data_IF_414949402268
#
_entry.id   IF_414949402268
#
_cell.length_a   1.000
_cell.length_b   1.000
_cell.length_c   1.000
_cell.angle_alpha   90.00
_cell.angle_beta   90.00
_cell.angle_gamma   90.00
#
_symmetry.space_group_name_H-M   'P 1'
#
loop_
_entity.id
_entity.type
_entity.pdbx_description
1 polymer ?
#
# COMPACT_ATOMS: atom_id res chain seq x y z
N UNK A 1 -46.74 16.21 -13.27
CA UNK A 1 -45.51 16.83 -13.32
C UNK A 1 -44.49 16.23 -13.36
N UNK A 2 -44.02 16.62 -14.12
CA UNK A 2 -42.85 15.89 -14.42
C UNK A 2 -41.63 17.33 -13.98
N UNK A 3 -40.51 15.73 -13.49
CA UNK A 3 -39.32 16.69 -12.54
C UNK A 3 -38.40 16.42 -13.23
N UNK A 4 -37.94 17.58 -13.82
CA UNK A 4 -36.70 17.79 -15.15
C UNK A 4 -35.61 18.19 -14.21
N UNK A 5 -35.10 16.71 -14.39
CA UNK A 5 -33.88 16.64 -13.78
C UNK A 5 -32.84 17.07 -14.87
N UNK A 6 -32.75 18.22 -15.08
CA UNK A 6 -31.37 19.08 -16.11
C UNK A 6 -30.28 18.87 -15.60
N UNK A 7 -29.90 17.48 -15.47
CA UNK A 7 -27.73 17.46 -15.16
C UNK A 7 -27.15 17.79 -15.95
N UNK A 8 -26.85 19.60 -16.11
CA UNK A 8 -26.32 19.94 -17.34
C UNK A 8 -24.62 19.29 -16.79
N UNK A 9 -24.12 18.53 -17.36
CA UNK A 9 -22.61 18.10 -17.67
C UNK A 9 -21.94 19.06 -17.12
N UNK A 10 -21.34 19.31 -16.18
CA UNK A 10 -20.21 20.02 -16.08
C UNK A 10 -19.37 19.30 -16.64
N UNK A 11 -18.68 19.67 -17.54
CA UNK A 11 -16.75 19.38 -18.40
C UNK A 11 -16.01 19.26 -17.26
N UNK A 12 -15.39 17.56 -17.19
CA UNK A 12 -14.78 17.35 -16.22
C UNK A 12 -13.22 17.69 -16.21
N UNK A 13 -13.12 18.34 -17.15
CA UNK A 13 -11.76 18.94 -17.84
C UNK A 13 -10.70 19.52 -17.33
N UNK A 14 -11.55 20.30 -16.60
CA UNK A 14 -10.78 21.91 -16.14
C UNK A 14 -10.66 21.89 -14.26
N UNK A 15 -11.58 20.76 -13.42
CA UNK A 15 -11.20 20.69 -11.85
C UNK A 15 -9.88 19.59 -11.39
N UNK A 16 -9.10 19.15 -12.63
CA UNK A 16 -8.44 18.19 -11.82
C UNK A 16 -6.79 18.67 -11.33
N UNK A 17 -7.01 20.04 -11.11
CA UNK A 17 -5.90 21.07 -10.66
C UNK A 17 -6.05 20.71 -9.50
N UNK A 18 -6.97 21.20 -8.68
CA UNK A 18 -7.77 21.72 -7.31
C UNK A 18 -7.31 20.75 -6.38
N UNK A 19 -6.76 19.60 -6.35
CA UNK A 19 -6.58 18.85 -5.03
C UNK A 19 -4.97 18.72 -4.99
N UNK A 20 -4.76 20.50 -4.27
CA UNK A 20 -3.70 20.56 -3.53
C UNK A 20 -2.92 19.75 -2.90
N UNK A 21 -1.96 20.03 -1.87
CA UNK A 21 -0.64 19.09 -0.94
C UNK A 21 -1.63 18.43 0.13
N UNK A 22 -2.72 19.35 0.63
CA UNK A 22 -3.51 19.40 1.51
C UNK A 22 -4.55 18.17 1.48
N UNK A 23 -5.22 17.95 -0.18
CA UNK A 23 -6.31 17.10 -0.12
C UNK A 23 -5.61 15.66 -0.66
N UNK A 24 -4.21 15.75 -0.76
CA UNK A 24 -3.22 14.72 -1.00
C UNK A 24 -3.39 14.27 0.32
N UNK A 25 -2.61 14.93 1.14
CA UNK A 25 -2.74 14.59 2.72
C UNK A 25 -3.93 13.90 3.62
N UNK A 26 -4.87 14.58 3.12
CA UNK A 26 -6.17 14.18 3.46
C UNK A 26 -6.69 12.61 2.90
N UNK A 27 -6.14 12.37 1.76
CA UNK A 27 -6.46 11.06 0.83
C UNK A 27 -5.87 10.01 1.66
N UNK A 28 -4.36 10.43 1.89
CA UNK A 28 -3.56 9.29 2.05
C UNK A 28 -3.82 8.93 3.54
N UNK A 29 -4.56 9.68 4.86
CA UNK A 29 -4.57 9.92 6.03
C UNK A 29 -6.28 8.83 6.06
N UNK A 30 -6.87 8.98 5.08
CA UNK A 30 -8.29 8.08 5.13
C UNK A 30 -7.91 6.71 4.48
N UNK A 31 -6.62 6.69 3.87
CA UNK A 31 -6.30 4.88 3.53
C UNK A 31 -6.20 4.04 4.57
N UNK A 32 -7.14 3.25 4.83
CA UNK A 32 -6.65 1.70 5.53
C UNK A 32 -5.17 0.81 5.40
N UNK A 33 -5.17 1.31 4.10
CA UNK A 33 -3.21 0.20 3.87
C UNK A 33 -2.39 1.51 4.20
N UNK A 34 -1.35 0.94 5.06
CA UNK A 34 -0.22 1.30 5.61
C UNK A 34 0.85 2.24 4.41
N UNK A 35 0.66 3.38 4.26
CA UNK A 35 1.72 4.27 3.34
C UNK A 35 2.69 4.85 4.15
N UNK A 36 3.88 4.66 3.72
CA UNK A 36 5.18 4.89 4.32
C UNK A 36 6.26 5.71 2.76
N UNK A 37 6.80 6.39 3.46
CA UNK A 37 7.69 7.19 2.57
C UNK A 37 9.39 7.54 2.76
N UNK A 38 10.16 7.13 2.47
CA UNK A 38 11.24 7.21 3.22
C UNK A 38 12.65 7.89 1.99
N UNK A 39 13.16 8.95 2.47
CA UNK A 39 14.26 9.31 2.33
C UNK A 39 15.48 8.58 1.41
N UNK A 40 16.50 8.89 0.25
CA UNK A 40 17.33 7.93 -0.53
C UNK A 40 17.89 7.56 0.66
N UNK A 41 18.29 7.92 2.08
CA UNK A 41 19.05 6.77 3.10
C UNK A 41 18.12 5.90 3.70
N UNK A 42 17.12 5.83 2.91
CA UNK A 42 15.89 5.44 3.97
C UNK A 42 15.32 5.31 4.85
N UNK A 43 15.49 6.60 5.10
CA UNK A 43 14.72 6.92 6.73
C UNK A 43 13.48 7.18 6.58
N UNK A 44 12.29 7.04 7.06
CA UNK A 44 11.11 7.42 6.86
C UNK A 44 10.91 8.85 7.12
N UNK A 45 10.21 9.65 6.43
CA UNK A 45 9.81 11.26 6.07
C UNK A 45 8.66 11.64 6.70
N UNK A 46 7.37 10.23 6.03
CA UNK A 46 6.26 9.91 6.02
C UNK A 46 5.78 9.08 6.26
N UNK A 47 4.36 9.05 7.42
CA UNK A 47 3.55 7.40 7.72
C UNK A 47 2.32 7.99 7.66
N UNK A 48 1.58 7.51 7.25
CA UNK A 48 -0.43 7.62 7.11
C UNK A 48 -0.51 7.33 8.55
N UNK A 49 -1.95 7.49 8.96
CA UNK A 49 -2.30 6.85 9.74
C UNK A 49 -2.63 5.58 9.91
N UNK A 50 -2.67 4.28 9.08
CA UNK A 50 -2.21 3.14 8.71
C UNK A 50 -1.02 2.87 9.12
N UNK A 51 -0.24 3.45 8.62
CA UNK A 51 1.21 3.27 8.95
C UNK A 51 1.78 3.24 10.11
N UNK A 52 1.55 4.31 10.90
CA UNK A 52 1.65 5.09 12.30
C UNK A 52 1.06 3.63 13.23
N UNK A 53 0.32 2.57 13.06
CA UNK A 53 -0.16 1.74 13.57
C UNK A 53 0.87 0.19 13.93
N UNK A 54 1.07 -0.46 12.52
CA UNK A 54 2.30 -0.66 12.16
C UNK A 54 3.81 -0.48 12.33
N UNK A 55 4.27 1.12 12.24
CA UNK A 55 5.60 1.30 12.30
C UNK A 55 6.21 0.54 13.54
N UNK A 56 5.89 0.21 14.57
CA UNK A 56 6.22 0.44 16.31
C UNK A 56 7.28 -1.17 15.63
N UNK A 57 6.30 -2.15 14.89
CA UNK A 57 7.15 -3.59 14.09
C UNK A 57 7.41 -3.73 12.96
N UNK A 58 8.19 -2.65 12.37
CA UNK A 58 8.50 -3.08 10.88
C UNK A 58 9.06 -4.81 10.99
N UNK A 59 8.56 -5.39 10.12
CA UNK A 59 9.72 -6.08 9.89
C UNK A 59 11.05 -6.66 9.20
N UNK A 60 11.96 -6.97 9.57
CA UNK A 60 13.48 -6.68 8.70
C UNK A 60 13.59 -6.93 7.04
N UNK A 61 12.89 -7.35 6.85
CA UNK A 61 11.96 -8.07 5.63
C UNK A 61 11.92 -6.51 4.86
N UNK A 62 10.98 -5.66 5.39
CA UNK A 62 10.78 -4.12 4.93
C UNK A 62 11.85 -3.94 4.51
N UNK A 63 13.05 -3.76 5.10
CA UNK A 63 14.65 -2.93 5.26
C UNK A 63 14.90 -3.23 4.11
N UNK A 64 14.89 -5.20 3.71
CA UNK A 64 15.29 -5.68 2.87
C UNK A 64 15.31 -4.83 1.28
N UNK A 65 13.68 -4.74 1.38
CA UNK A 65 12.99 -4.54 0.54
C UNK A 65 12.92 -2.96 -0.38
N UNK A 66 12.98 -2.28 0.55
CA UNK A 66 13.53 -0.69 1.11
C UNK A 66 14.83 -0.75 0.61
N UNK A 67 15.63 -1.69 0.75
CA UNK A 67 17.33 -1.54 0.41
C UNK A 67 17.45 -1.71 -1.07
N UNK A 68 16.80 -2.60 -1.76
CA UNK A 68 16.24 -3.17 -3.10
C UNK A 68 16.26 -1.95 -4.06
N UNK A 69 15.22 -1.51 -3.42
CA UNK A 69 14.55 -0.05 -4.18
C UNK A 69 15.37 0.86 -4.62
N UNK A 70 16.16 1.20 -3.26
CA UNK A 70 17.14 2.53 -3.34
C UNK A 70 18.23 2.14 -4.10
N UNK A 71 18.73 0.92 -3.92
CA UNK A 71 19.91 0.86 -4.30
C UNK A 71 19.79 0.26 -5.57
N UNK A 72 18.91 -0.39 -6.40
CA UNK A 72 19.19 -0.68 -7.46
C UNK A 72 17.87 0.22 -8.34
N UNK A 73 17.20 0.52 -7.52
CA UNK A 73 16.38 1.08 -8.73
C UNK A 73 14.64 0.31 -8.89
N UNK A 74 15.14 -0.92 -8.51
CA UNK A 74 13.97 -1.95 -8.55
C UNK A 74 12.70 -1.35 -7.75
N UNK A 75 11.72 -1.76 -8.80
CA UNK A 75 10.48 -1.41 -8.35
C UNK A 75 9.65 -2.80 -7.68
N UNK A 76 9.96 -3.22 -6.31
CA UNK A 76 9.28 -4.07 -5.84
C UNK A 76 7.77 -4.11 -5.88
N UNK A 77 6.61 -4.94 -6.18
CA UNK A 77 5.22 -5.08 -6.49
C UNK A 77 5.02 -6.14 -5.31
N UNK A 78 3.94 -6.04 -5.09
CA UNK A 78 3.10 -7.00 -3.82
C UNK A 78 3.64 -8.41 -3.22
N UNK A 79 5.01 -8.08 -2.84
CA UNK A 79 5.75 -8.98 -2.10
C UNK A 79 5.40 -9.33 -0.91
N UNK A 80 4.97 -10.82 -0.75
CA UNK A 80 4.02 -11.25 0.75
C UNK A 80 5.26 -11.20 1.87
N UNK A 81 5.24 -10.69 2.71
CA UNK A 81 5.78 -11.24 3.68
C UNK A 81 5.17 -11.45 4.99
N UNK A 82 5.63 -12.34 6.26
CA UNK A 82 5.00 -12.56 7.37
C UNK A 82 5.52 -11.56 8.53
N UNK A 83 4.47 -10.66 8.72
CA UNK A 83 4.56 -10.11 10.04
C UNK A 83 4.93 -10.61 11.24
N UNK A 84 4.55 -11.91 11.51
CA UNK A 84 5.15 -12.54 12.57
C UNK A 84 3.34 -13.63 12.80
N UNK A 85 3.34 -13.97 14.17
CA UNK A 85 2.43 -14.71 14.65
C UNK A 85 1.29 -14.04 16.04
N UNK A 86 0.19 -13.58 16.04
CA UNK A 86 -0.09 -12.96 16.91
C UNK A 86 -1.08 -13.96 17.38
N UNK A 87 -1.25 -14.46 18.82
CA UNK A 87 -2.08 -15.59 19.03
C UNK A 87 -1.85 -16.76 18.49
N UNK A 88 -0.67 -17.48 17.59
CA UNK A 88 -0.85 -18.57 16.69
C UNK A 88 -1.46 -18.34 15.29
N UNK A 89 -2.36 -17.03 14.71
CA UNK A 89 -2.49 -16.95 13.49
C UNK A 89 -1.48 -16.58 12.89
N UNK A 90 -1.16 -16.94 11.82
CA UNK A 90 0.11 -16.00 10.95
C UNK A 90 -0.75 -15.09 9.91
N UNK A 91 -0.08 -13.90 10.29
CA UNK A 91 -0.29 -12.69 9.87
C UNK A 91 0.75 -12.44 8.56
N UNK A 92 0.07 -12.10 7.11
CA UNK A 92 0.86 -11.42 6.00
C UNK A 92 0.61 -10.48 5.46
N UNK A 93 1.50 -9.95 4.77
CA UNK A 93 1.66 -8.29 4.35
C UNK A 93 2.15 -8.29 2.99
N UNK A 94 1.52 -7.79 2.09
CA UNK A 94 1.59 -7.77 0.87
C UNK A 94 2.59 -5.96 0.95
N UNK A 95 3.62 -5.97 0.43
CA UNK A 95 4.50 -4.70 0.09
C UNK A 95 5.17 -4.71 -1.24
N UNK A 96 4.79 -3.32 -1.57
CA UNK A 96 5.27 -2.91 -2.38
C UNK A 96 6.29 -1.54 -2.60
N UNK A 97 7.09 -1.28 -3.27
CA UNK A 97 8.31 -0.56 -3.18
C UNK A 97 8.21 0.33 -3.74
N UNK A 98 8.02 1.84 -4.38
CA UNK A 98 8.56 2.38 -5.71
C UNK A 98 9.67 3.48 -5.46
N UNK A 99 10.96 3.92 -5.87
CA UNK A 99 11.92 4.44 -5.64
C UNK A 99 11.13 5.74 -6.28
N UNK A 100 11.32 7.10 -6.05
CA UNK A 100 11.04 8.17 -6.40
C UNK A 100 12.42 8.98 -6.93
N UNK A 101 12.63 9.11 -7.99
CA UNK A 101 13.58 9.86 -8.86
C UNK A 101 13.68 9.63 -10.86
N UNK A 102 14.42 10.23 -11.46
CA UNK A 102 14.39 9.97 -12.68
C UNK A 102 15.03 8.92 -12.83
N UNK A 103 15.86 8.36 -12.42
CA UNK A 103 17.45 7.54 -12.42
C UNK A 103 17.80 6.92 -11.34
N UNK A 104 18.77 5.96 -11.16
CA UNK A 104 18.96 5.30 -10.09
C UNK A 104 20.12 6.01 -9.42
N UNK A 105 20.57 7.20 -9.91
CA UNK A 105 21.95 8.03 -9.24
C UNK A 105 21.12 9.04 -9.23
N UNK A 106 19.69 9.84 -9.10
CA UNK A 106 18.86 10.39 -9.26
C UNK A 106 17.24 9.99 -8.35
N UNK A 107 17.48 9.03 -7.63
CA UNK A 107 16.62 8.59 -6.18
C UNK A 107 16.61 9.04 -5.14
N UNK A 108 15.53 10.04 -5.13
CA UNK A 108 15.07 10.81 -3.94
C UNK A 108 14.26 10.39 -2.56
N UNK A 109 14.38 9.13 -3.10
CA UNK A 109 13.71 8.19 -2.02
C UNK A 109 12.84 7.22 -2.31
N UNK A 110 12.09 6.62 -1.79
CA UNK A 110 10.99 5.61 -1.58
C UNK A 110 9.15 5.93 -1.44
N UNK A 111 8.69 5.27 -2.15
CA UNK A 111 6.69 5.20 -1.29
C UNK A 111 7.00 3.39 -1.25
N UNK A 112 6.69 3.49 0.07
CA UNK A 112 6.21 1.77 0.13
C UNK A 112 4.91 1.76 0.74
N UNK A 113 4.22 0.61 0.32
CA UNK A 113 2.76 0.51 0.64
C UNK A 113 3.09 -1.06 1.60
N UNK A 114 1.93 -0.99 2.71
CA UNK A 114 1.45 -2.29 3.08
C UNK A 114 0.65 -2.49 3.32
N UNK A 115 -0.35 -3.55 3.11
CA UNK A 115 -1.64 -4.13 3.60
C UNK A 115 -1.57 -5.58 4.12
N UNK A 116 -2.25 -5.70 4.70
CA UNK A 116 -2.41 -7.10 5.68
C UNK A 116 -3.45 -7.97 4.74
N UNK A 117 -2.46 -9.46 4.29
CA UNK A 117 -3.94 -9.78 3.07
C UNK A 117 -3.82 -11.23 4.00
N UNK A 118 -3.90 -11.55 5.06
CA UNK A 118 -3.60 -12.22 6.49
C UNK A 118 -5.53 -13.17 5.58
N UNK A 119 -6.19 -12.29 5.79
CA UNK A 119 -7.83 -12.93 5.48
C UNK A 119 -8.00 -13.31 3.71
N UNK A 120 -7.29 -12.62 2.99
CA UNK A 120 -7.28 -12.97 1.53
C UNK A 120 -6.44 -14.59 1.43
N UNK A 121 -5.23 -14.66 2.31
CA UNK A 121 -4.44 -15.65 1.94
C UNK A 121 -5.41 -16.77 3.04
N UNK A 122 -6.08 -16.42 3.90
CA UNK A 122 -6.75 -18.00 4.36
C UNK A 122 -8.10 -18.51 3.84
N UNK A 123 -8.59 -17.54 2.79
CA UNK A 123 -9.46 -18.04 1.52
C UNK A 123 -8.90 -18.53 0.32
N UNK A 124 -7.90 -18.59 0.12
CA UNK A 124 -7.18 -19.14 -1.05
C UNK A 124 -6.85 -20.15 -0.37
N UNK A 125 -6.00 -20.49 0.74
CA UNK A 125 -5.56 -21.81 1.37
C UNK A 125 -7.12 -23.22 1.86
N UNK A 126 -7.93 -22.14 1.98
CA UNK A 126 -9.06 -22.75 2.19
C UNK A 126 -9.54 -23.41 1.00
N UNK A 127 -9.62 -22.75 0.21
CA UNK A 127 -10.83 -23.38 -1.01
C UNK A 127 -10.25 -24.65 -1.33
N UNK A 128 -9.07 -25.08 -1.75
CA UNK A 128 -8.79 -26.63 -2.24
C UNK A 128 -9.30 -27.51 -1.58
N UNK A 129 -9.66 -27.14 -0.04
CA UNK A 129 -9.84 -27.94 1.07
C UNK A 129 -11.23 -28.27 1.05
N UNK A 130 -11.84 -26.96 1.17
CA UNK A 130 -13.34 -27.35 1.16
C UNK A 130 -13.72 -28.18 -0.07
N UNK A 131 -13.49 -27.93 -1.59
CA UNK A 131 -13.38 -28.36 -2.69
C UNK A 131 -13.13 -30.02 -2.54
N UNK A 132 -12.02 -30.14 -1.44
CA UNK A 132 -12.00 -31.95 -1.47
C UNK A 132 -13.01 -32.00 -1.08
N UNK A 133 -13.42 -31.80 0.49
CA UNK A 133 -14.40 -32.09 1.47
C UNK A 133 -15.55 -32.47 0.87
N UNK A 134 -16.36 -31.62 0.06
CA UNK A 134 -17.58 -31.30 -1.19
C UNK A 134 -17.23 -32.52 -2.10
N UNK A 135 -16.19 -32.79 -2.55
CA UNK A 135 -16.50 -34.41 -2.97
C UNK A 135 -16.37 -35.74 -2.62
N UNK A 136 -16.44 -35.51 -1.19
CA UNK A 136 -16.76 -36.61 -0.31
C UNK A 136 -18.17 -37.10 -0.03
#
# INVERSE_FOLDING_TARGET
MPIDTTLRERSVADDASCFGPSALRALLEQLEVAVFMADRQGRLVYANAAARRDVAALPDAVGSLLGRALLTGEVVRDEEIELGSTTGRRRYASVSVTPLGASLDAIDGAVLTMADVTDRKWSEALEPMVESLARL
#
